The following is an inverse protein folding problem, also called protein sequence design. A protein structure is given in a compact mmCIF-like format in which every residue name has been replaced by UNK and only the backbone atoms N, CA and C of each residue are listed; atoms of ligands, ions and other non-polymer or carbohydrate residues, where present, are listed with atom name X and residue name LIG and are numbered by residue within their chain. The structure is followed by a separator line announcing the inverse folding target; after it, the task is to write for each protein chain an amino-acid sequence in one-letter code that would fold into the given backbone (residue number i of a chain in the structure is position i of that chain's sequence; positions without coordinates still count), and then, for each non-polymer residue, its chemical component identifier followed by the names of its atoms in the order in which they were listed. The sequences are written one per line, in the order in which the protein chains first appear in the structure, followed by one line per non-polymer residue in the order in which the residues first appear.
data_IF_272797221034
#
_entry.id   IF_272797221034
#
_cell.length_a   1.000
_cell.length_b   1.000
_cell.length_c   1.000
_cell.angle_alpha   90.00
_cell.angle_beta   90.00
_cell.angle_gamma   90.00
#
_symmetry.space_group_name_H-M   'P 1'
#
loop_
_entity.id
_entity.type
_entity.pdbx_description
1 polymer ?
#
# COMPACT_ATOMS: atom_id res chain seq x y z
N UNK A 1 7.87 -1.44 -35.60
CA UNK A 1 7.30 -1.48 -34.25
C UNK A 1 8.80 -0.78 -33.23
N UNK A 2 8.57 0.58 -32.58
CA UNK A 2 9.67 0.61 -31.53
C UNK A 2 9.26 -0.19 -30.43
N UNK A 3 10.18 -1.05 -29.49
CA UNK A 3 9.95 -1.10 -28.16
C UNK A 3 10.55 -0.87 -27.26
N UNK A 4 9.79 0.12 -26.43
CA UNK A 4 10.01 1.20 -25.19
C UNK A 4 11.33 0.43 -24.41
N UNK A 5 12.54 0.96 -24.27
CA UNK A 5 13.69 1.46 -23.68
C UNK A 5 13.36 1.34 -21.94
N UNK A 6 13.67 0.30 -21.46
CA UNK A 6 13.97 0.73 -19.32
C UNK A 6 14.35 1.81 -19.39
N UNK A 7 13.74 2.74 -18.61
CA UNK A 7 14.16 4.08 -18.49
C UNK A 7 15.12 3.82 -17.38
N UNK A 8 15.21 3.12 -16.36
CA UNK A 8 15.68 2.89 -15.01
C UNK A 8 14.96 1.76 -14.04
N UNK A 9 16.36 1.23 -13.52
CA UNK A 9 15.81 0.38 -12.45
C UNK A 9 16.45 0.90 -11.58
N UNK A 10 15.47 0.31 -10.44
CA UNK A 10 16.22 0.79 -8.46
C UNK A 10 15.45 -0.26 -7.70
N UNK A 11 16.28 -0.48 -6.46
CA UNK A 11 16.32 -1.58 -5.93
C UNK A 11 15.33 -0.87 -4.87
N UNK A 12 14.02 -1.55 -4.29
CA UNK A 12 13.53 -0.65 -3.09
C UNK A 12 14.34 -0.91 -1.89
N UNK A 13 13.80 -0.05 -1.06
CA UNK A 13 14.62 -0.03 0.45
C UNK A 13 13.67 -0.50 1.25
N UNK A 14 14.26 -1.03 2.42
CA UNK A 14 13.65 -2.05 4.08
C UNK A 14 12.88 -0.25 4.38
N UNK A 15 11.64 -0.38 4.81
CA UNK A 15 11.33 0.48 5.70
C UNK A 15 10.27 0.20 6.58
N UNK A 16 9.95 1.23 7.38
CA UNK A 16 8.95 0.33 9.26
C UNK A 16 7.93 1.81 8.67
N UNK A 17 7.17 1.31 8.45
CA UNK A 17 5.84 2.05 8.55
C UNK A 17 4.72 1.37 9.42
N UNK A 18 3.30 2.39 9.73
CA UNK A 18 2.31 1.79 10.16
C UNK A 18 3.07 1.73 11.95
N UNK A 19 2.80 0.47 12.41
CA UNK A 19 2.18 0.51 14.05
C UNK A 19 3.71 -0.23 14.07
N UNK A 20 4.91 -0.36 13.03
CA UNK A 20 5.74 -1.31 12.72
C UNK A 20 5.68 -2.75 11.57
N UNK A 21 5.07 -2.16 10.23
CA UNK A 21 4.78 -2.78 9.59
C UNK A 21 6.34 -3.55 8.68
N UNK A 22 6.85 -4.08 8.54
CA UNK A 22 8.31 -4.18 7.78
C UNK A 22 7.53 -4.21 6.20
N UNK A 23 8.39 -3.32 5.29
CA UNK A 23 7.72 -3.11 4.00
C UNK A 23 9.09 -2.44 2.95
N UNK A 24 8.99 -3.13 2.25
CA UNK A 24 9.61 -2.48 0.67
C UNK A 24 9.32 -1.12 0.22
N UNK A 25 9.90 -0.03 0.65
CA UNK A 25 9.95 1.07 -0.09
C UNK A 25 10.49 1.09 -1.94
N UNK A 26 10.02 1.02 -2.80
CA UNK A 26 10.17 1.26 -3.89
C UNK A 26 10.38 2.87 -4.65
N UNK A 27 9.75 3.63 -4.15
CA UNK A 27 9.66 5.38 -4.60
C UNK A 27 9.33 5.93 -3.11
N UNK A 28 9.47 6.82 -2.76
CA UNK A 28 8.94 8.08 -1.94
C UNK A 28 8.82 9.46 -1.93
N UNK A 29 9.12 10.33 -1.13
CA UNK A 29 8.95 11.50 -1.02
C UNK A 29 10.55 12.45 -1.56
N UNK A 30 11.63 11.58 -1.41
CA UNK A 30 12.63 12.23 -1.85
C UNK A 30 13.01 11.87 -3.57
N UNK A 31 12.37 11.58 -4.22
CA UNK A 31 12.14 11.43 -5.37
C UNK A 31 10.94 10.93 -6.26
N UNK A 32 9.59 11.95 -5.92
CA UNK A 32 8.78 11.83 -6.44
C UNK A 32 8.54 12.37 -7.72
N UNK A 33 9.67 13.52 -8.51
CA UNK A 33 9.53 13.97 -9.61
C UNK A 33 9.99 13.11 -10.76
N UNK A 34 10.25 11.75 -10.77
CA UNK A 34 10.78 11.03 -11.38
C UNK A 34 9.72 10.15 -11.67
N UNK A 35 8.60 9.91 -10.83
CA UNK A 35 7.33 8.49 -10.62
C UNK A 35 5.96 9.89 -10.87
N UNK A 36 6.08 10.76 -10.85
CA UNK A 36 4.95 11.47 -10.86
C UNK A 36 3.96 11.33 -12.14
N UNK A 37 2.67 10.97 -11.58
CA UNK A 37 1.80 11.53 -10.40
C UNK A 37 1.70 10.81 -9.15
N UNK A 38 2.70 9.51 -9.25
CA UNK A 38 2.89 9.14 -7.99
C UNK A 38 3.83 9.37 -6.64
N UNK A 39 3.41 9.57 -5.57
CA UNK A 39 3.77 10.02 -4.57
C UNK A 39 4.79 8.60 -3.47
N UNK A 40 4.30 7.75 -3.60
CA UNK A 40 5.05 6.68 -2.85
C UNK A 40 4.16 5.40 -3.60
N UNK A 41 5.82 4.39 -3.37
CA UNK A 41 5.02 2.95 -3.77
C UNK A 41 5.90 2.11 -2.48
N UNK A 42 5.00 1.38 -1.87
CA UNK A 42 5.20 0.61 -0.65
C UNK A 42 4.93 -0.88 -0.72
N UNK A 43 5.54 -2.36 -0.90
CA UNK A 43 5.60 -3.44 -1.07
C UNK A 43 5.47 -4.05 0.52
N UNK A 44 4.42 -4.33 1.07
CA UNK A 44 4.82 -4.78 2.51
C UNK A 44 3.99 -6.63 2.63
N UNK A 45 4.80 -7.19 1.17
CA UNK A 45 4.82 -8.93 1.29
C UNK A 45 5.49 -9.14 1.82
N UNK A 46 4.54 -10.22 3.15
CA UNK A 46 5.87 -10.14 4.26
C UNK A 46 4.86 -11.94 4.35
N UNK A 47 5.86 -12.87 5.18
CA UNK A 47 5.34 -14.49 5.11
C UNK A 47 5.30 -14.51 7.12
N UNK A 48 5.99 -13.82 7.87
CA UNK A 48 6.31 -13.48 9.00
C UNK A 48 4.88 -12.44 9.90
N UNK A 49 4.15 -12.97 10.70
CA UNK A 49 2.93 -12.55 11.08
C UNK A 49 3.16 -11.12 11.90
N UNK A 50 4.35 -11.64 12.68
CA UNK A 50 5.12 -10.29 14.06
C UNK A 50 5.56 -9.34 12.94
N UNK A 51 5.95 -9.00 12.08
CA UNK A 51 6.45 -7.84 10.68
C UNK A 51 4.87 -7.69 10.07
N UNK A 52 3.60 -7.59 9.97
CA UNK A 52 2.68 -7.18 8.96
C UNK A 52 1.58 -7.04 10.00
N UNK A 53 1.29 -7.83 10.94
CA UNK A 53 -0.13 -7.68 11.99
C UNK A 53 -0.10 -6.52 12.59
N UNK A 54 0.55 -5.64 12.51
CA UNK A 54 0.58 -4.92 13.78
C UNK A 54 -0.32 -3.50 12.71
N UNK A 55 -0.03 -3.73 11.37
CA UNK A 55 -1.01 -2.92 10.48
C UNK A 55 -0.55 -1.58 10.08
N UNK A 56 -1.78 -0.81 9.66
CA UNK A 56 -2.04 0.54 9.79
C UNK A 56 -3.32 1.16 10.43
N UNK A 57 -2.69 1.21 11.50
CA UNK A 57 -4.05 1.74 12.41
C UNK A 57 -4.49 3.14 12.01
N UNK A 58 -5.69 3.49 12.64
CA UNK A 58 -6.31 4.64 12.15
C UNK A 58 -5.00 6.05 12.39
N UNK A 59 -5.49 6.04 10.52
CA UNK A 59 -4.42 7.54 10.12
C UNK A 59 -4.79 8.43 9.36
N UNK A 60 -4.54 9.45 9.10
CA UNK A 60 -5.02 10.91 8.62
C UNK A 60 -4.78 10.82 6.89
N UNK A 61 -5.26 10.81 5.31
CA UNK A 61 -4.86 11.25 4.89
C UNK A 61 -5.69 13.04 4.39
N UNK A 62 -4.85 13.39 3.37
CA UNK A 62 -5.71 14.58 2.20
C UNK A 62 -4.82 14.94 1.64
N UNK A 63 -5.36 14.99 0.25
CA UNK A 63 -5.26 15.91 -0.90
C UNK A 63 -4.31 14.34 -1.54
N UNK A 64 -5.05 13.20 -1.37
CA UNK A 64 -4.06 12.08 -2.00
C UNK A 64 -5.36 11.14 -2.25
N UNK A 65 -4.75 10.16 -3.28
CA UNK A 65 -5.58 8.87 -3.42
C UNK A 65 -4.54 8.10 -2.91
N UNK A 66 -5.20 7.15 -2.25
CA UNK A 66 -4.60 5.68 -2.33
C UNK A 66 -5.04 4.47 -2.52
N UNK A 67 -4.33 3.78 -2.85
CA UNK A 67 -4.35 2.54 -3.99
C UNK A 67 -4.07 0.72 -3.14
N UNK A 68 -4.80 0.16 -2.41
CA UNK A 68 -4.33 -1.06 -1.96
C UNK A 68 -4.47 -2.14 -2.93
N UNK A 69 -3.58 -2.93 -3.40
CA UNK A 69 -3.74 -4.35 -4.42
C UNK A 69 -3.09 -5.17 -3.43
N UNK A 70 -4.36 -6.33 -3.28
CA UNK A 70 -4.07 -7.61 -2.43
C UNK A 70 -3.50 -8.19 -3.69
N UNK A 71 -2.81 -9.00 -3.47
CA UNK A 71 -1.76 -10.13 -3.81
C UNK A 71 -2.20 -11.69 -3.24
N UNK A 72 -2.21 -12.02 -2.15
CA UNK A 72 -2.47 -12.82 -1.12
C UNK A 72 -2.69 -12.08 0.10
N UNK A 73 -3.53 -13.27 1.20
CA UNK A 73 -3.72 -12.99 2.18
C UNK A 73 -5.38 -12.13 2.44
N UNK A 74 -5.60 -11.48 3.55
CA UNK A 74 -7.01 -10.31 3.37
C UNK A 74 -6.31 -9.32 4.23
N UNK A 75 -6.82 -7.98 4.26
CA UNK A 75 -6.79 -6.90 4.55
C UNK A 75 -7.83 -6.45 4.89
N UNK A 76 -8.31 -6.00 6.66
CA UNK A 76 -9.32 -5.11 6.82
C UNK A 76 -9.14 -3.80 6.75
N UNK A 77 -10.16 -3.16 5.93
CA UNK A 77 -10.67 -2.15 5.99
C UNK A 77 -11.41 -0.60 6.98
N UNK A 78 -11.52 0.27 7.27
CA UNK A 78 -12.31 1.00 7.93
C UNK A 78 -12.12 2.62 7.79
N UNK A 79 -13.32 3.21 7.14
CA UNK A 79 -12.93 4.65 7.15
C UNK A 79 -13.64 5.98 8.32
N UNK A 80 -13.56 6.54 8.30
CA UNK A 80 -13.89 7.85 8.84
C UNK A 80 -15.79 8.44 8.50
N UNK A 81 -15.67 7.81 7.12
CA UNK A 81 -17.58 7.85 6.63
C UNK A 81 -18.07 6.74 6.65
N UNK A 82 -17.48 5.87 7.67
CA UNK A 82 -18.44 4.57 7.95
C UNK A 82 -18.39 3.22 6.68
N UNK A 83 -17.18 3.37 5.80
CA UNK A 83 -16.80 2.46 4.96
C UNK A 83 -16.01 1.07 5.55
N UNK A 84 -16.55 0.08 5.64
CA UNK A 84 -15.82 -1.20 6.40
C UNK A 84 -16.16 -2.47 5.37
N UNK A 85 -15.11 -3.12 4.96
CA UNK A 85 -14.46 -4.32 4.15
C UNK A 85 -13.22 -4.97 4.83
N UNK A 86 -13.55 -6.01 4.05
CA UNK A 86 -12.27 -6.88 3.47
C UNK A 86 -11.74 -6.92 2.03
N UNK A 87 -10.73 -6.87 1.87
CA UNK A 87 -9.98 -6.98 0.87
C UNK A 87 -9.22 -8.35 0.26
N UNK A 88 -9.68 -9.19 -0.32
CA UNK A 88 -9.02 -10.19 -0.49
C UNK A 88 -7.94 -10.38 -1.79
N UNK A 89 -7.28 -11.62 -2.11
CA UNK A 89 -6.39 -11.86 -3.30
C UNK A 89 -7.09 -11.24 -4.36
N UNK A 90 -6.14 -10.54 -5.08
CA UNK A 90 -7.03 -9.51 -6.65
C UNK A 90 -7.73 -8.87 -6.30
N UNK A 91 -8.43 -8.12 -4.79
CA UNK A 91 -8.93 -6.92 -4.70
C UNK A 91 -7.97 -5.84 -4.75
N UNK A 92 -8.80 -4.49 -4.96
CA UNK A 92 -8.65 -3.53 -4.95
C UNK A 92 -9.10 -2.21 -4.81
N UNK A 93 -8.44 -1.76 -3.45
CA UNK A 93 -9.30 -0.40 -3.14
C UNK A 93 -8.51 0.61 -3.57
N UNK A 94 -9.20 1.72 -4.05
CA UNK A 94 -9.51 2.97 -4.15
C UNK A 94 -9.86 4.14 -3.28
N UNK A 95 -8.97 5.11 -2.81
CA UNK A 95 -9.64 5.84 -1.55
C UNK A 95 -9.44 6.91 -2.01
N UNK A 96 -10.32 7.95 -2.54
CA UNK A 96 -9.85 9.54 -2.53
C UNK A 96 -10.27 10.46 -0.98
N UNK A 97 -9.01 10.75 -0.95
CA UNK A 97 -8.93 11.17 0.50
C UNK A 97 -9.62 12.58 0.34
N UNK A 98 -9.89 13.37 -0.53
CA UNK A 98 -10.20 15.02 -0.19
C UNK A 98 -9.91 15.95 0.48
N UNK A 99 -11.03 16.40 1.10
CA UNK A 99 -10.54 17.49 2.03
C UNK A 99 -9.76 16.97 3.61
N UNK A 100 -10.00 15.08 3.70
CA UNK A 100 -8.96 14.67 4.59
C UNK A 100 -10.07 13.41 4.68
N UNK A 101 -9.69 12.66 5.45
CA UNK A 101 -9.98 11.21 5.50
C UNK A 101 -9.14 10.28 6.73
N UNK A 102 -10.03 9.87 8.05
CA UNK A 102 -9.17 8.92 8.50
C UNK A 102 -9.54 7.37 8.39
N UNK A 103 -8.82 6.47 7.91
CA UNK A 103 -9.12 5.24 7.70
C UNK A 103 -7.63 4.19 8.18
N UNK A 104 -7.97 2.88 8.61
CA UNK A 104 -7.21 1.80 8.88
C UNK A 104 -6.83 0.61 8.06
N UNK A 105 -5.88 0.24 7.67
CA UNK A 105 -5.89 -1.13 6.79
C UNK A 105 -5.14 -2.10 8.25
N UNK A 106 -5.99 -2.98 8.55
CA UNK A 106 -5.28 -3.98 9.43
C UNK A 106 -5.24 -5.82 8.46
N UNK A 107 -4.26 -5.94 8.21
CA UNK A 107 -3.64 -7.59 7.78
C UNK A 107 -4.63 -8.88 8.57
N UNK A 108 -4.92 -9.60 8.28
CA UNK A 108 -5.16 -10.51 9.11
C UNK A 108 -4.13 -11.40 8.64
N UNK A 109 -4.20 -12.53 10.15
CA UNK A 109 -3.10 -13.90 10.34
C UNK A 109 -3.76 -14.41 9.59
N UNK A 110 -2.75 -15.27 8.27
CA UNK A 110 -3.26 -16.28 7.72
C UNK A 110 -2.94 -17.49 8.01
N UNK A 111 -3.28 -19.10 8.01
CA UNK A 111 -2.39 -19.89 8.23
C UNK A 111 -2.25 -20.15 6.74
N UNK A 112 -0.95 -19.85 6.64
CA UNK A 112 -0.51 -19.83 5.03
C UNK A 112 0.13 -21.32 5.46
N UNK A 113 -0.65 -22.08 4.33
CA UNK A 113 -0.19 -22.97 3.48
C UNK A 113 1.34 -22.33 2.94
N UNK A 114 2.37 -22.33 2.82
CA UNK A 114 3.66 -22.30 2.24
C UNK A 114 3.85 -22.34 0.57
N UNK A 115 3.06 -21.29 0.03
CA UNK A 115 3.69 -20.76 -1.45
C UNK A 115 3.08 -19.11 -1.96
N UNK A 116 2.78 -18.48 -1.12
CA UNK A 116 2.18 -16.95 -1.49
C UNK A 116 2.40 -16.03 -0.89
N UNK A 117 3.59 -15.00 -1.34
CA UNK A 117 3.64 -13.62 -1.13
C UNK A 117 2.30 -13.11 -0.51
N UNK A 118 2.75 -12.39 0.63
CA UNK A 118 1.26 -11.46 1.21
C UNK A 118 1.29 -10.15 0.27
N UNK A 119 0.45 -9.33 0.54
CA UNK A 119 -0.39 -7.87 0.77
C UNK A 119 0.73 -7.37 0.25
N UNK A 120 0.00 -6.08 -0.69
CA UNK A 120 0.96 -5.49 -1.53
C UNK A 120 -0.14 -4.31 -1.80
N UNK A 121 0.26 -2.99 -1.84
CA UNK A 121 1.12 -2.12 -1.84
C UNK A 121 -0.20 -0.33 -1.66
N UNK A 122 0.25 0.96 -0.98
CA UNK A 122 -0.86 1.62 -1.60
C UNK A 122 0.00 2.25 -2.37
N UNK A 123 -0.34 2.89 -3.61
CA UNK A 123 0.05 3.76 -4.53
C UNK A 123 0.04 4.81 -4.39
N UNK A 124 0.34 5.55 -4.10
CA UNK A 124 -0.31 7.09 -3.97
C UNK A 124 -0.06 8.18 -5.16
N UNK A 125 -1.44 8.47 -5.79
CA UNK A 125 -1.19 9.23 -6.65
C UNK A 125 -1.19 10.76 -6.15
N UNK A 126 -1.03 11.73 -6.90
CA UNK A 126 -1.60 13.23 -6.69
C UNK A 126 -2.55 13.54 -7.00
N UNK A 127 -3.67 13.75 -6.51
CA UNK A 127 -4.94 14.88 -7.04
C UNK A 127 -4.74 15.79 -8.09
N UNK A 128 -4.70 15.82 -8.93
CA UNK A 128 -4.74 17.05 -9.88
C UNK A 128 -5.84 17.92 -9.67
N UNK A 129 -4.96 19.50 -9.50
CA UNK A 129 -5.48 20.35 -9.01
C UNK A 129 -6.77 20.82 -9.72
#
# INVERSE_FOLDING_TARGET
MSIRAVKQVSESVPTLEGAGVHLRRAFGFGNTSDFDPFLLLDDFRNDQPDEYLAGFPWHPHRGIETITYVLAGNVDHGDSLGNTGTMGPGDVQWMTSGRGILHQEMPRPEVIHCTSPGPIVPVLPRLSP
#
